data_IF_039721434809
#
_entry.id   IF_039721434809
#
_cell.length_a   1.000
_cell.length_b   1.000
_cell.length_c   1.000
_cell.angle_alpha   90.00
_cell.angle_beta   90.00
_cell.angle_gamma   90.00
#
_symmetry.space_group_name_H-M   'P 1'
#
loop_
_entity.id
_entity.type
_entity.pdbx_description
1 polymer ?
#
# COMPACT_ATOMS: atom_id res chain seq x y z
N UNK A 1 3.44 -18.63 -10.38
CA UNK A 1 3.29 -18.37 -8.67
C UNK A 1 4.41 -17.24 -7.84
N UNK A 2 4.45 -16.10 -9.13
CA UNK A 2 5.59 -14.34 -8.48
C UNK A 2 4.78 -13.29 -8.88
N UNK A 3 3.30 -12.95 -8.14
CA UNK A 3 2.94 -11.71 -8.48
C UNK A 3 2.68 -10.68 -7.20
N UNK A 4 3.30 -11.14 -6.10
CA UNK A 4 2.88 -10.66 -5.03
C UNK A 4 4.36 -9.54 -4.41
N UNK A 5 5.73 -9.66 -5.28
CA UNK A 5 6.74 -8.80 -4.31
C UNK A 5 6.92 -7.16 -4.61
N UNK A 6 6.02 -6.79 -5.90
CA UNK A 6 6.46 -5.83 -6.60
C UNK A 6 5.72 -4.62 -6.11
N UNK A 7 5.44 -4.29 -4.90
CA UNK A 7 4.24 -3.04 -4.24
C UNK A 7 5.59 -2.68 -3.10
N UNK A 8 6.49 -2.28 -3.29
CA UNK A 8 7.96 -1.78 -2.52
C UNK A 8 8.63 -1.26 -3.28
N UNK A 9 8.55 -0.03 -4.49
CA UNK A 9 8.88 0.94 -4.81
C UNK A 9 7.89 2.05 -4.72
N UNK A 10 8.33 3.67 -4.59
CA UNK A 10 8.91 4.30 -4.60
C UNK A 10 8.87 5.68 -3.87
N UNK A 11 10.24 6.25 -3.92
CA UNK A 11 10.09 7.71 -3.35
C UNK A 11 11.29 8.81 -3.14
N UNK A 12 10.79 9.83 -3.53
CA UNK A 12 11.66 10.78 -3.92
C UNK A 12 11.07 12.51 -3.87
N UNK A 13 12.12 13.35 -3.59
CA UNK A 13 12.65 14.47 -3.27
C UNK A 13 11.80 15.93 -4.06
N UNK A 14 11.30 16.83 -4.05
CA UNK A 14 11.56 18.38 -4.27
C UNK A 14 11.50 19.01 -3.30
N UNK A 15 12.98 19.66 -3.00
CA UNK A 15 12.49 21.19 -2.01
C UNK A 15 11.95 22.42 -2.95
N UNK A 16 10.51 22.66 -2.21
CA UNK A 16 10.55 23.97 -2.26
C UNK A 16 10.71 24.87 -1.42
N UNK A 17 11.33 26.13 -1.49
CA UNK A 17 11.54 27.07 -0.19
C UNK A 17 10.16 26.85 0.69
N UNK A 18 10.26 26.88 2.06
CA UNK A 18 9.26 27.04 3.08
C UNK A 18 8.48 28.21 3.20
N UNK A 19 8.26 29.22 2.18
CA UNK A 19 7.91 30.30 2.69
C UNK A 19 6.12 30.78 1.81
N UNK A 20 6.55 29.78 0.78
CA UNK A 20 5.26 30.53 -0.14
C UNK A 20 4.05 29.26 -0.47
N UNK A 21 4.31 27.99 0.18
CA UNK A 21 3.54 27.06 -0.44
C UNK A 21 2.07 26.84 0.57
N UNK A 22 2.09 28.04 1.44
CA UNK A 22 0.58 27.58 2.31
C UNK A 22 -0.19 29.00 2.08
N UNK A 23 -0.22 29.93 1.48
CA UNK A 23 -0.86 30.84 0.99
C UNK A 23 -1.62 30.76 0.19
N UNK A 24 -1.31 30.57 -1.54
CA UNK A 24 -2.18 30.67 -3.01
C UNK A 24 -2.80 29.24 -3.01
N UNK A 25 -1.95 28.32 -2.68
CA UNK A 25 -2.86 26.52 -3.37
C UNK A 25 -4.17 26.34 -2.71
N UNK A 26 -4.80 27.30 -1.87
CA UNK A 26 -6.50 27.28 -1.15
C UNK A 26 -7.40 27.88 -2.11
N UNK A 27 -7.18 29.04 -2.96
CA UNK A 27 -8.25 29.75 -3.73
C UNK A 27 -8.39 28.98 -5.06
N UNK A 28 -7.40 28.08 -6.15
CA UNK A 28 -8.01 28.05 -6.98
C UNK A 28 -8.99 26.90 -7.25
N UNK A 29 -9.74 26.77 -7.55
CA UNK A 29 -10.80 26.26 -7.91
C UNK A 29 -10.18 24.39 -8.45
N UNK A 30 -10.47 23.92 -7.27
CA UNK A 30 -9.77 22.18 -7.32
C UNK A 30 -10.66 21.88 -8.29
N UNK A 31 -10.56 20.67 -9.34
CA UNK A 31 -11.52 20.07 -10.30
C UNK A 31 -12.80 19.40 -9.30
N UNK A 32 -13.86 19.18 -10.08
CA UNK A 32 -15.15 19.12 -9.35
C UNK A 32 -14.72 18.01 -8.52
N UNK A 33 -15.23 18.08 -6.84
CA UNK A 33 -15.29 16.96 -6.00
C UNK A 33 -15.43 15.67 -6.81
N UNK A 34 -14.92 14.68 -7.11
CA UNK A 34 -15.76 13.38 -7.06
C UNK A 34 -16.63 12.88 -6.33
N UNK A 35 -17.74 13.05 -6.88
CA UNK A 35 -19.17 12.48 -6.15
C UNK A 35 -19.73 11.47 -6.89
N UNK A 36 -19.52 10.41 -5.93
CA UNK A 36 -20.33 9.25 -6.49
C UNK A 36 -21.73 9.34 -6.74
N UNK A 37 -22.52 8.90 -7.65
CA UNK A 37 -23.84 9.24 -7.71
C UNK A 37 -24.32 8.59 -6.78
N UNK A 38 -25.77 9.39 -5.64
CA UNK A 38 -26.27 8.74 -4.63
C UNK A 38 -27.50 7.76 -5.23
N UNK A 39 -27.54 7.60 -6.39
CA UNK A 39 -28.46 6.92 -6.96
C UNK A 39 -27.85 5.03 -6.95
N UNK A 40 -26.38 4.90 -7.01
CA UNK A 40 -26.09 3.59 -7.49
C UNK A 40 -25.62 2.96 -5.86
N UNK A 41 -26.35 1.80 -5.65
CA UNK A 41 -26.67 0.81 -4.21
C UNK A 41 -24.92 0.59 -4.11
N UNK A 42 -24.16 1.16 -3.85
CA UNK A 42 -22.67 1.78 -3.66
C UNK A 42 -22.41 2.68 -2.23
N UNK A 43 -23.19 2.84 -1.65
CA UNK A 43 -23.35 3.72 -0.43
C UNK A 43 -22.36 2.95 0.52
N UNK A 44 -21.51 3.28 0.88
CA UNK A 44 -20.46 2.69 2.18
C UNK A 44 -21.35 2.93 3.70
N UNK A 45 -21.81 2.48 4.41
CA UNK A 45 -22.33 2.87 5.74
C UNK A 45 -21.54 2.51 6.65
N UNK A 46 -21.86 2.91 7.79
CA UNK A 46 -21.57 2.60 9.15
C UNK A 46 -22.46 1.79 9.77
N UNK A 47 -22.00 0.15 10.06
CA UNK A 47 -22.87 -0.78 10.67
C UNK A 47 -22.25 -1.19 12.09
N UNK A 48 -22.57 -2.28 12.65
CA UNK A 48 -22.59 -2.87 14.25
C UNK A 48 -23.20 -3.58 14.14
N UNK A 49 -21.93 -5.22 14.54
CA UNK A 49 -22.17 -6.52 14.35
C UNK A 49 -22.90 -6.69 15.74
N UNK A 50 -23.83 -8.40 15.94
CA UNK A 50 -24.11 -8.24 17.44
C UNK A 50 -23.53 -8.44 18.70
N UNK A 51 -22.00 -8.92 18.13
CA UNK A 51 -21.02 -8.25 19.22
C UNK A 51 -20.64 -6.95 19.68
N UNK A 52 -21.25 -6.08 18.53
CA UNK A 52 -20.71 -4.44 18.90
C UNK A 52 -19.55 -4.08 17.95
N UNK A 53 -18.88 -5.03 16.99
CA UNK A 53 -18.13 -4.32 16.37
C UNK A 53 -18.38 -3.12 15.56
N UNK A 54 -17.93 -2.38 15.52
CA UNK A 54 -18.42 -1.49 13.77
C UNK A 54 -17.87 -1.88 12.75
N UNK A 55 -17.77 -1.55 11.80
CA UNK A 55 -17.57 -1.80 10.18
C UNK A 55 -18.63 -1.04 9.63
N UNK A 56 -17.61 -0.85 8.51
CA UNK A 56 -17.78 -0.05 7.03
C UNK A 56 -18.23 -1.06 6.33
N UNK A 57 -19.93 -0.59 5.67
CA UNK A 57 -20.36 -1.88 4.53
C UNK A 57 -20.85 -1.32 3.67
N UNK A 58 -20.80 -1.73 2.14
CA UNK A 58 -20.38 -1.68 0.60
C UNK A 58 -21.19 -2.79 0.30
N UNK A 59 -22.39 -2.81 0.63
CA UNK A 59 -23.33 -4.55 -0.62
C UNK A 59 -22.71 -3.74 -2.03
N UNK A 60 -22.53 -5.00 -2.43
CA UNK A 60 -22.50 -4.44 -4.88
C UNK A 60 -23.94 -5.93 -4.46
N UNK A 61 -24.82 -5.43 -5.49
CA UNK A 61 -25.88 -5.95 -5.56
C UNK A 61 -26.22 -5.97 -7.38
N UNK A 62 -25.11 -6.24 -7.81
CA UNK A 62 -25.24 -6.61 -9.38
C UNK A 62 -25.19 -7.90 -10.01
N UNK A 63 -25.86 -8.18 -10.82
CA UNK A 63 -25.92 -9.46 -11.46
C UNK A 63 -24.55 -9.91 -11.84
N UNK A 64 -24.36 -10.77 -11.59
CA UNK A 64 -22.78 -11.80 -12.11
C UNK A 64 -21.98 -11.53 -11.01
N UNK A 65 -22.06 -10.51 -9.47
CA UNK A 65 -21.14 -10.30 -8.82
C UNK A 65 -21.38 -11.47 -7.49
N UNK A 66 -20.34 -12.19 -7.61
CA UNK A 66 -20.42 -13.02 -6.60
C UNK A 66 -19.92 -12.84 -5.03
N UNK A 67 -18.43 -12.45 -5.61
CA UNK A 67 -17.21 -12.11 -4.74
C UNK A 67 -17.62 -11.26 -3.57
N UNK A 68 -17.15 -11.62 -2.23
CA UNK A 68 -17.16 -10.91 -0.54
C UNK A 68 -15.68 -10.55 -0.98
N UNK A 69 -15.28 -9.20 -0.24
CA UNK A 69 -14.11 -8.78 0.13
C UNK A 69 -14.11 -8.66 1.90
N UNK A 70 -13.08 -8.62 2.63
CA UNK A 70 -13.29 -8.35 3.63
C UNK A 70 -12.17 -7.49 4.33
N UNK A 71 -11.75 -6.46 4.37
CA UNK A 71 -10.31 -6.01 4.70
C UNK A 71 -10.44 -5.53 6.22
N UNK A 72 -9.70 -5.65 7.00
CA UNK A 72 -9.10 -5.77 8.24
C UNK A 72 -7.90 -4.56 8.17
N UNK A 73 -8.12 -3.81 9.31
CA UNK A 73 -6.67 -2.68 9.62
C UNK A 73 -6.49 -3.50 11.03
N UNK A 74 -5.63 -3.69 11.73
CA UNK A 74 -4.69 -3.85 13.01
C UNK A 74 -3.73 -2.52 12.97
N UNK A 75 -3.85 -1.71 14.28
CA UNK A 75 -3.08 -0.46 14.80
C UNK A 75 -1.32 -1.70 14.62
N UNK A 76 -0.87 -1.00 14.69
CA UNK A 76 0.72 -1.00 14.89
C UNK A 76 1.62 -0.71 15.02
N UNK A 77 2.25 -0.41 15.98
CA UNK A 77 3.70 0.71 16.23
C UNK A 77 4.94 -0.22 16.24
N UNK A 78 5.00 -1.70 15.72
CA UNK A 78 6.56 -2.20 15.43
C UNK A 78 7.21 -1.46 14.70
N UNK A 79 7.22 -0.67 13.81
CA UNK A 79 7.76 0.11 12.74
C UNK A 79 8.55 1.20 13.65
N UNK A 80 7.99 1.67 14.89
CA UNK A 80 8.82 2.67 15.58
C UNK A 80 9.65 2.23 16.76
N UNK A 81 9.67 0.83 16.84
CA UNK A 81 10.49 0.55 18.24
C UNK A 81 11.62 0.01 17.81
N UNK A 82 12.73 0.89 17.95
CA UNK A 82 14.22 0.42 17.85
C UNK A 82 14.65 -0.68 18.01
N UNK A 83 14.27 -1.09 18.77
CA UNK A 83 14.75 -2.02 20.05
C UNK A 83 13.67 -3.58 18.91
N UNK A 84 13.31 -3.32 17.97
CA UNK A 84 12.36 -4.32 17.47
C UNK A 84 12.95 -4.75 15.93
N UNK A 85 12.66 -5.82 15.41
CA UNK A 85 13.34 -6.91 14.60
C UNK A 85 12.58 -6.41 13.31
N UNK A 86 12.80 -5.37 12.32
CA UNK A 86 12.04 -5.10 11.17
C UNK A 86 11.15 -6.01 10.40
N UNK A 87 12.13 -6.86 10.41
CA UNK A 87 12.15 -8.24 9.39
C UNK A 87 10.47 -9.02 10.08
N UNK A 88 10.09 -8.83 11.31
CA UNK A 88 9.12 -9.72 12.24
C UNK A 88 7.61 -9.66 11.42
N UNK A 89 7.27 -8.12 11.00
CA UNK A 89 6.08 -8.66 10.23
C UNK A 89 6.10 -8.61 9.07
N UNK A 90 7.12 -8.81 8.12
CA UNK A 90 7.34 -9.76 7.01
C UNK A 90 7.12 -10.88 6.84
N UNK A 91 8.24 -11.52 7.85
CA UNK A 91 8.08 -12.67 7.90
C UNK A 91 6.90 -13.76 8.52
N UNK A 92 6.05 -12.70 9.43
CA UNK A 92 4.84 -12.75 10.36
C UNK A 92 3.89 -12.88 9.24
N UNK A 93 3.49 -11.91 8.47
CA UNK A 93 2.59 -11.84 7.50
C UNK A 93 2.56 -13.49 6.43
N UNK A 94 4.03 -13.37 6.23
CA UNK A 94 4.02 -14.53 4.87
C UNK A 94 3.98 -15.50 5.74
N UNK A 95 4.22 -16.03 6.93
CA UNK A 95 4.04 -17.40 7.80
C UNK A 95 1.95 -17.75 7.96
N UNK A 96 1.84 -16.74 8.43
CA UNK A 96 0.09 -16.58 8.62
C UNK A 96 -0.52 -16.98 6.91
N UNK A 97 -0.09 -16.11 6.18
CA UNK A 97 -0.89 -16.75 4.90
C UNK A 97 -0.38 -18.10 4.47
N UNK A 98 0.37 -18.76 4.87
CA UNK A 98 1.02 -19.71 3.80
C UNK A 98 2.01 -21.09 4.94
N UNK A 99 1.26 -20.48 6.33
CA UNK A 99 2.60 -21.29 7.41
C UNK A 99 1.25 -22.60 7.58
N UNK A 100 -0.09 -22.38 7.41
CA UNK A 100 -1.21 -23.22 8.02
C UNK A 100 -1.05 -23.14 9.18
N UNK A 101 -2.07 -24.06 9.84
CA UNK A 101 -2.58 -23.18 11.26
C UNK A 101 -2.70 -24.86 11.80
N UNK A 102 -3.06 -24.95 13.25
CA UNK A 102 -2.48 -26.18 14.47
C UNK A 102 -3.29 -27.24 13.38
N UNK A 103 -4.22 -27.19 13.26
CA UNK A 103 -5.45 -28.06 12.39
C UNK A 103 -5.11 -28.45 10.61
N UNK A 104 -4.69 -27.44 10.08
CA UNK A 104 -4.25 -27.01 8.88
C UNK A 104 -3.07 -27.22 8.18
N UNK A 105 -2.37 -27.95 7.34
CA UNK A 105 -0.92 -28.00 7.10
C UNK A 105 -0.89 -27.13 5.60
N UNK A 106 0.02 -26.90 5.46
CA UNK A 106 0.77 -25.72 4.41
C UNK A 106 0.12 -25.98 2.92
N UNK A 107 -0.05 -26.92 2.96
CA UNK A 107 -0.58 -28.03 1.89
C UNK A 107 -2.02 -27.97 1.38
N UNK A 108 -2.78 -28.21 2.48
CA UNK A 108 -4.21 -28.18 3.03
C UNK A 108 -4.71 -27.00 2.80
N UNK A 109 -4.03 -26.01 3.44
CA UNK A 109 -4.46 -24.44 3.31
C UNK A 109 -4.96 -24.45 2.00
N UNK A 110 -3.48 -23.99 1.27
CA UNK A 110 -3.24 -23.67 -0.47
C UNK A 110 -4.44 -24.42 -1.33
N UNK A 111 -4.96 -25.63 -1.06
CA UNK A 111 -5.57 -26.57 -2.01
C UNK A 111 -6.77 -25.85 -1.40
N UNK A 112 -6.91 -25.85 -0.38
CA UNK A 112 -8.70 -25.51 0.28
C UNK A 112 -8.96 -24.17 -0.51
N UNK A 113 -7.95 -22.69 -0.61
CA UNK A 113 -8.04 -21.66 -0.96
C UNK A 113 -8.44 -21.78 -2.83
N UNK A 114 -7.38 -22.76 -3.12
CA UNK A 114 -7.64 -23.06 -4.67
C UNK A 114 -9.22 -23.29 -5.16
N UNK A 115 -9.14 -24.28 -4.22
CA UNK A 115 -10.36 -25.63 -4.85
C UNK A 115 -11.93 -24.49 -4.97
N UNK A 116 -11.79 -22.89 -3.78
CA UNK A 116 -12.50 -22.08 -3.66
C UNK A 116 -12.61 -21.17 -4.15
N UNK A 117 -11.73 -20.96 -5.60
CA UNK A 117 -11.31 -19.39 -5.48
C UNK A 117 -11.16 -18.22 -5.24
N UNK A 118 -10.66 -18.54 -3.44
CA UNK A 118 -10.32 -18.02 -2.82
C UNK A 118 -9.09 -17.68 -2.74
N UNK A 119 -8.84 -16.19 -1.95
CA UNK A 119 -7.29 -15.73 -1.51
C UNK A 119 -7.38 -14.99 -0.18
N UNK A 120 -6.33 -14.52 0.41
CA UNK A 120 -5.82 -13.46 1.09
C UNK A 120 -4.41 -13.13 0.88
N UNK A 121 -4.77 -11.83 1.36
CA UNK A 121 -3.44 -11.07 1.58
C UNK A 121 -3.56 -10.51 3.13
N UNK A 122 -1.45 -10.14 3.53
CA UNK A 122 -1.61 -9.20 5.01
C UNK A 122 -0.37 -8.46 4.07
N UNK A 123 -0.36 -7.29 4.93
CA UNK A 123 0.64 -6.18 4.18
C UNK A 123 0.75 -5.22 5.54
N UNK A 124 1.99 -5.25 6.22
CA UNK A 124 2.46 -4.54 7.41
C UNK A 124 3.22 -3.38 6.84
N UNK A 125 1.94 -2.50 6.86
CA UNK A 125 2.38 -1.05 6.97
C UNK A 125 3.54 -0.12 8.12
N UNK A 126 3.95 0.95 8.43
CA UNK A 126 4.43 1.50 9.68
C UNK A 126 3.29 1.66 10.83
N UNK A 127 2.01 1.85 10.42
CA UNK A 127 0.82 2.30 11.49
C UNK A 127 0.22 0.97 11.19
N UNK A 128 0.10 0.13 10.79
CA UNK A 128 -1.14 -0.69 10.60
C UNK A 128 -0.63 -2.48 10.06
N UNK A 129 -0.94 -3.69 10.16
CA UNK A 129 -1.47 -4.61 9.63
C UNK A 129 -2.57 -4.63 8.94
N UNK A 130 -2.86 -4.93 7.23
CA UNK A 130 -3.69 -4.73 6.92
C UNK A 130 -4.12 -6.27 6.32
N UNK A 131 -5.26 -7.28 6.85
CA UNK A 131 -5.39 -8.02 6.12
C UNK A 131 -6.80 -8.05 5.24
N UNK A 132 -6.61 -8.89 4.06
CA UNK A 132 -7.66 -8.67 2.87
C UNK A 132 -8.17 -10.38 2.71
N UNK A 133 -9.13 -10.93 2.61
CA UNK A 133 -9.37 -11.80 2.06
C UNK A 133 -10.39 -12.13 1.31
N UNK A 134 -10.74 -12.43 0.17
CA UNK A 134 -11.83 -12.77 -0.87
C UNK A 134 -12.04 -13.75 -1.46
N UNK A 135 -13.76 -14.22 -1.37
CA UNK A 135 -14.09 -15.19 -1.91
C UNK A 135 -15.57 -15.06 -2.21
N UNK A 136 -15.76 -16.35 -3.15
CA UNK A 136 -17.16 -16.68 -3.49
C UNK A 136 -18.01 -16.59 -2.90
N UNK A 137 -19.63 -16.11 -2.72
CA UNK A 137 -20.00 -16.14 -1.03
C UNK A 137 -21.20 -17.21 -0.95
N UNK A 138 -20.75 -18.03 -1.65
CA UNK A 138 -21.51 -19.47 -1.45
C UNK A 138 -20.54 -20.56 -0.54
N UNK A 139 -19.04 -19.98 -0.62
CA UNK A 139 -18.24 -20.32 0.35
C UNK A 139 -17.73 -19.51 1.24
N UNK A 140 -18.54 -18.47 1.90
CA UNK A 140 -18.40 -17.41 2.83
C UNK A 140 -18.24 -18.86 4.13
N UNK A 141 -19.18 -19.80 4.58
CA UNK A 141 -18.82 -20.08 5.74
C UNK A 141 -17.55 -20.98 6.05
N UNK A 142 -17.31 -21.18 5.29
CA UNK A 142 -16.06 -22.21 4.97
C UNK A 142 -14.47 -21.62 4.76
N UNK A 143 -14.44 -20.01 3.97
CA UNK A 143 -13.76 -19.52 4.40
C UNK A 143 -13.35 -18.83 5.30
N UNK A 144 -14.47 -18.29 6.15
CA UNK A 144 -14.67 -17.04 7.51
C UNK A 144 -14.36 -18.21 8.20
N UNK A 145 -14.49 -19.62 8.84
CA UNK A 145 -14.14 -20.07 9.33
C UNK A 145 -12.43 -20.03 9.63
N UNK A 146 -11.98 -20.68 8.23
CA UNK A 146 -10.53 -20.76 8.12
C UNK A 146 -9.62 -19.56 8.61
N UNK A 147 -10.15 -18.41 7.87
CA UNK A 147 -9.57 -17.10 8.26
C UNK A 147 -9.44 -16.73 9.69
N UNK A 148 -10.71 -17.09 10.60
CA UNK A 148 -10.58 -17.07 11.69
C UNK A 148 -10.21 -17.92 12.54
N UNK A 149 -9.35 -19.27 12.22
CA UNK A 149 -8.42 -20.24 12.74
C UNK A 149 -7.19 -20.08 12.27
N UNK A 150 -6.37 -19.42 11.31
CA UNK A 150 -5.19 -18.95 10.69
C UNK A 150 -5.36 -17.58 11.37
N UNK A 151 -6.15 -16.61 11.76
CA UNK A 151 -6.02 -15.14 12.59
C UNK A 151 -5.58 -15.67 14.22
N UNK A 152 -6.56 -16.32 14.80
CA UNK A 152 -6.22 -16.78 15.64
C UNK A 152 -5.22 -18.25 16.56
N UNK A 153 -4.69 -18.91 15.72
CA UNK A 153 -4.09 -20.21 15.94
C UNK A 153 -3.36 -20.45 15.01
N UNK A 154 -1.94 -19.33 14.39
CA UNK A 154 -1.50 -20.01 13.18
C UNK A 154 -0.14 -20.66 13.99
N UNK A 155 0.52 -21.71 13.75
CA UNK A 155 1.31 -22.89 13.56
C UNK A 155 2.19 -22.42 13.84
N UNK A 156 3.01 -21.42 13.18
CA UNK A 156 4.33 -20.79 13.27
C UNK A 156 5.47 -22.08 13.07
N UNK A 157 5.03 -23.24 12.67
CA UNK A 157 6.11 -24.23 12.26
C UNK A 157 7.52 -23.67 11.69
N UNK A 158 8.62 -23.93 12.59
CA UNK A 158 10.14 -23.44 12.40
C UNK A 158 10.58 -24.16 11.23
N UNK A 159 9.76 -25.29 10.88
CA UNK A 159 10.41 -25.64 9.19
C UNK A 159 10.09 -24.46 8.02
N UNK A 160 8.66 -24.37 8.65
CA UNK A 160 8.30 -23.32 7.43
C UNK A 160 8.77 -22.18 7.90
N UNK A 161 8.82 -21.58 8.58
CA UNK A 161 9.37 -20.51 9.08
C UNK A 161 11.19 -20.07 8.37
N UNK A 162 11.70 -21.04 8.41
CA UNK A 162 12.96 -21.45 7.69
C UNK A 162 12.30 -21.16 6.12
N UNK A 163 11.71 -21.72 5.63
CA UNK A 163 11.65 -21.66 3.99
C UNK A 163 10.74 -20.27 4.02
N UNK A 164 10.62 -19.78 4.74
CA UNK A 164 9.56 -18.30 4.12
C UNK A 164 11.11 -17.39 4.12
N UNK A 165 11.91 -17.51 5.23
CA UNK A 165 13.16 -17.01 5.70
C UNK A 165 14.16 -16.89 4.69
N UNK A 166 14.48 -18.33 3.51
CA UNK A 166 15.12 -18.71 2.50
C UNK A 166 14.56 -17.75 1.34
N UNK A 167 13.24 -18.38 1.08
CA UNK A 167 12.48 -17.21 -0.02
C UNK A 167 12.88 -15.36 -0.26
N UNK A 168 13.17 -14.94 1.39
CA UNK A 168 12.65 -14.04 1.60
C UNK A 168 14.38 -12.88 1.16
N UNK A 169 15.26 -13.91 1.84
CA UNK A 169 16.38 -13.41 1.81
C UNK A 169 16.72 -13.93 -0.09
N UNK A 170 16.74 -14.60 -0.60
CA UNK A 170 16.96 -15.04 -2.21
C UNK A 170 16.00 -14.08 -3.19
N UNK A 171 14.72 -13.45 -2.29
CA UNK A 171 13.98 -12.07 -3.28
C UNK A 171 14.81 -10.51 -2.66
N UNK A 172 15.41 -10.59 -1.75
CA UNK A 172 16.19 -9.09 -1.46
C UNK A 172 17.43 -9.42 -2.49
N UNK A 173 17.75 -10.34 -2.55
CA UNK A 173 19.15 -10.37 -3.24
C UNK A 173 18.86 -10.47 -4.52
N UNK A 174 17.49 -10.52 -5.26
CA UNK A 174 17.66 -9.90 -6.51
C UNK A 174 16.88 -8.51 -7.01
N UNK A 175 16.63 -8.41 -6.08
CA UNK A 175 16.11 -7.00 -5.44
C UNK A 175 17.18 -6.19 -5.45
N UNK A 176 18.52 -6.18 -5.00
CA UNK A 176 19.37 -5.43 -4.66
C UNK A 176 20.49 -5.29 -5.75
N UNK A 177 20.02 -6.24 -7.07
CA UNK A 177 20.77 -6.18 -8.07
C UNK A 177 20.43 -4.78 -8.94
N UNK A 178 18.78 -4.37 -8.86
CA UNK A 178 18.16 -3.45 -9.41
C UNK A 178 18.89 -2.12 -8.72
N UNK A 179 19.34 -1.11 -10.08
CA UNK A 179 19.99 0.10 -9.44
C UNK A 179 18.63 0.86 -9.01
N UNK A 180 17.24 1.13 -9.41
CA UNK A 180 16.28 1.57 -8.68
C UNK A 180 15.78 0.86 -7.66
N UNK A 181 16.39 -0.11 -6.80
CA UNK A 181 16.17 -0.33 -5.65
C UNK A 181 17.37 0.45 -4.27
N UNK A 182 18.37 -0.05 -5.15
CA UNK A 182 19.66 0.84 -4.41
C UNK A 182 19.21 2.14 -4.20
N UNK A 183 18.81 3.17 -5.24
CA UNK A 183 18.26 4.27 -5.67
C UNK A 183 17.74 4.78 -4.39
N UNK A 184 16.44 4.03 -4.33
CA UNK A 184 15.82 4.01 -3.50
C UNK A 184 15.76 4.12 -1.80
N UNK A 185 16.81 2.77 -1.80
CA UNK A 185 17.23 2.95 -0.56
C UNK A 185 18.39 3.85 -0.02
N UNK A 186 19.18 4.28 -1.05
CA UNK A 186 19.65 5.52 -0.15
C UNK A 186 19.13 6.69 -0.22
N UNK A 187 17.88 6.94 -0.91
CA UNK A 187 17.07 8.22 -0.70
C UNK A 187 16.11 8.13 0.48
N UNK A 188 15.72 6.83 0.90
CA UNK A 188 14.76 6.77 2.49
C UNK A 188 16.43 7.26 3.59
N UNK A 189 18.05 6.31 3.17
CA UNK A 189 18.77 7.10 4.29
C UNK A 189 18.83 8.02 4.37
N UNK A 190 19.00 9.02 3.26
CA UNK A 190 19.15 10.47 3.46
C UNK A 190 17.98 11.54 4.02
N UNK A 191 16.79 11.13 3.89
CA UNK A 191 15.50 11.35 4.11
C UNK A 191 15.25 10.76 5.80
N UNK A 192 15.16 9.73 6.18
CA UNK A 192 15.22 9.43 7.12
C UNK A 192 16.33 8.99 8.53
N UNK A 193 17.32 8.93 8.00
CA UNK A 193 18.86 8.60 8.72
C UNK A 193 18.75 7.70 9.84
N UNK A 194 18.85 8.09 10.75
CA UNK A 194 18.87 6.83 12.28
C UNK A 194 16.77 6.46 12.72
N UNK A 195 16.08 7.26 12.12
CA UNK A 195 14.87 7.07 12.53
C UNK A 195 14.61 5.02 12.26
N UNK A 196 14.01 4.98 12.92
CA UNK A 196 13.46 3.23 13.10
C UNK A 196 12.72 3.01 12.09
N UNK A 197 11.89 4.03 11.23
CA UNK A 197 10.84 3.82 9.95
C UNK A 197 11.91 3.48 8.99
N UNK A 198 13.46 4.36 8.70
CA UNK A 198 14.12 3.63 7.47
C UNK A 198 14.47 2.21 7.52
N UNK A 199 14.75 1.46 8.61
CA UNK A 199 14.58 0.21 8.90
C UNK A 199 13.48 -0.91 8.35
N UNK A 200 12.27 -0.54 8.50
CA UNK A 200 11.16 -0.77 8.47
C UNK A 200 10.56 -0.56 6.68
N UNK A 201 10.78 0.49 5.95
CA UNK A 201 10.21 1.41 5.17
C UNK A 201 11.46 0.22 3.67
N UNK A 202 13.07 0.41 4.34
CA UNK A 202 13.88 -0.40 3.46
C UNK A 202 13.95 -2.10 3.32
N UNK A 203 14.12 -2.43 2.30
CA UNK A 203 14.35 -4.02 2.23
C UNK A 203 15.62 -4.37 3.74
N UNK A 204 15.43 -5.45 4.08
CA UNK A 204 15.92 -5.44 5.35
C UNK A 204 17.40 -5.99 5.00
N UNK A 205 18.71 -6.45 6.22
CA UNK A 205 19.50 -7.03 5.67
C UNK A 205 19.56 -8.27 6.17
N UNK A 206 20.07 -9.36 5.23
CA UNK A 206 19.79 -10.76 5.91
C UNK A 206 20.12 -11.49 6.65
N UNK A 207 20.54 -10.77 7.24
CA UNK A 207 21.00 -11.02 9.23
C UNK A 207 20.31 -10.53 10.04
N UNK A 208 19.62 -9.29 9.50
CA UNK A 208 18.38 -9.12 10.51
C UNK A 208 16.58 -9.75 10.46
N UNK A 209 16.61 -10.95 8.97
CA UNK A 209 16.47 -11.76 8.90
C UNK A 209 16.64 -13.05 9.89
N UNK A 210 17.68 -13.05 9.68
CA UNK A 210 18.45 -14.55 10.41
C UNK A 210 17.71 -14.58 11.78
N UNK A 211 17.96 -13.32 12.21
CA UNK A 211 18.16 -13.42 13.78
C UNK A 211 16.28 -13.68 14.06
N UNK A 212 15.49 -13.48 13.16
CA UNK A 212 13.65 -13.97 13.41
C UNK A 212 13.77 -15.06 13.99
N UNK A 213 13.22 -15.02 15.49
CA UNK A 213 13.12 -17.09 15.61
C UNK A 213 11.13 -16.55 16.09
N UNK A 214 10.78 -17.84 16.25
CA UNK A 214 9.53 -18.36 16.51
C UNK A 214 8.99 -17.73 17.54
N UNK A 215 9.33 -17.23 18.59
CA UNK A 215 8.68 -16.75 19.41
C UNK A 215 8.60 -15.40 19.45
N UNK A 216 9.74 -14.69 18.86
CA UNK A 216 9.37 -13.42 18.06
C UNK A 216 7.94 -12.73 17.04
N UNK A 217 8.06 -14.00 16.48
CA UNK A 217 6.63 -13.83 15.40
C UNK A 217 5.34 -14.38 16.55
N UNK A 218 5.29 -14.80 17.40
CA UNK A 218 4.56 -15.27 18.32
C UNK A 218 4.15 -13.85 19.29
N UNK A 219 5.28 -13.22 19.88
CA UNK A 219 4.98 -11.86 20.30
C UNK A 219 4.17 -10.80 19.41
N UNK A 220 5.15 -11.09 18.08
CA UNK A 220 3.95 -10.39 17.39
C UNK A 220 2.69 -10.27 16.63
N UNK A 221 2.65 -11.43 16.84
CA UNK A 221 1.09 -12.00 16.59
C UNK A 221 0.11 -11.32 17.52
N UNK A 222 0.58 -11.51 19.11
CA UNK A 222 -0.24 -11.54 19.84
C UNK A 222 -0.78 -10.05 20.37
N UNK A 223 0.87 -9.50 20.15
CA UNK A 223 0.23 -7.90 20.11
C UNK A 223 -0.12 -7.33 18.94
N UNK A 224 -0.27 -7.35 17.93
CA UNK A 224 -0.67 -7.29 16.86
C UNK A 224 -2.18 -7.54 16.45
N UNK A 225 -2.94 -8.62 16.41
CA UNK A 225 -4.07 -9.37 16.15
C UNK A 225 -5.02 -9.09 17.21
N UNK A 226 -5.49 -8.35 17.43
CA UNK A 226 -6.68 -7.93 18.67
C UNK A 226 -7.46 -7.54 17.86
N UNK A 227 -8.64 -7.35 19.20
CA UNK A 227 -10.07 -6.71 18.82
C UNK A 227 -9.81 -5.06 18.89
N UNK A 228 -9.23 -4.39 19.55
CA UNK A 228 -8.70 -3.30 19.97
C UNK A 228 -8.66 -2.02 18.64
N UNK A 229 -9.29 -1.23 18.55
CA UNK A 229 -8.53 -0.16 17.09
C UNK A 229 -8.76 -0.17 15.92
N UNK A 230 -9.28 -1.54 16.06
CA UNK A 230 -9.74 -2.42 14.17
C UNK A 230 -10.40 -0.57 13.13
N UNK A 231 -9.95 -0.82 11.89
CA UNK A 231 -11.39 -0.52 11.22
C UNK A 231 -10.95 -1.74 10.48
N UNK A 232 -12.55 -1.86 9.93
CA UNK A 232 -13.37 -2.89 8.76
C UNK A 232 -14.02 -2.78 7.89
N UNK A 233 -13.78 -2.88 6.50
CA UNK A 233 -14.09 -2.58 5.80
C UNK A 233 -15.11 -4.24 5.27
N UNK A 234 -16.26 -4.42 4.85
CA UNK A 234 -16.92 -5.58 4.45
C UNK A 234 -17.91 -5.04 2.60
N UNK A 235 -17.52 -5.94 1.79
CA UNK A 235 -18.20 -5.30 0.36
C UNK A 235 -18.24 -6.69 -0.31
N UNK A 236 -19.10 -6.43 -0.91
CA UNK A 236 -19.69 -7.34 -1.86
C UNK A 236 -20.71 -7.79 -2.17
N UNK A 237 -21.57 -9.16 -2.90
CA UNK A 237 -22.26 -9.84 -2.88
C UNK A 237 -22.55 -10.15 -1.73
N UNK A 238 -23.13 -9.81 -0.04
CA UNK A 238 -23.73 -10.20 0.79
C UNK A 238 -24.51 -8.73 1.61
N UNK A 239 -25.27 -10.02 1.99
CA UNK A 239 -26.29 -8.90 3.30
C UNK A 239 -25.65 -8.63 4.63
N UNK A 240 -25.82 -7.43 4.87
CA UNK A 240 -25.23 -6.61 6.33
C UNK A 240 -25.33 -7.32 7.49
N UNK A 241 -26.65 -8.34 7.56
CA UNK A 241 -26.78 -9.24 8.55
C UNK A 241 -25.49 -10.50 8.57
N UNK A 242 -25.34 -11.10 7.11
CA UNK A 242 -24.48 -12.18 7.26
C UNK A 242 -22.85 -10.94 7.56
N UNK A 243 -22.54 -10.42 6.75
CA UNK A 243 -21.52 -8.94 6.92
C UNK A 243 -20.95 -9.13 8.42
N UNK A 244 -22.13 -9.01 9.35
CA UNK A 244 -21.86 -8.62 10.58
C UNK A 244 -21.34 -9.90 11.05
N UNK A 245 -22.20 -11.09 10.51
CA UNK A 245 -22.00 -12.36 11.49
C UNK A 245 -20.47 -13.12 11.26
N UNK A 246 -20.33 -12.65 9.82
CA UNK A 246 -18.66 -12.98 9.28
C UNK A 246 -17.38 -12.10 10.08
N UNK A 247 -17.78 -10.98 10.36
CA UNK A 247 -17.10 -10.03 11.03
C UNK A 247 -17.06 -10.65 12.13
N UNK A 248 -17.70 -10.96 12.88
CA UNK A 248 -17.96 -11.90 14.47
C UNK A 248 -17.19 -12.79 14.52
N UNK A 249 -17.43 -13.41 13.77
CA UNK A 249 -16.75 -15.11 13.39
C UNK A 249 -15.27 -14.63 13.19
N UNK A 250 -14.48 -13.82 12.25
CA UNK A 250 -13.04 -13.52 12.42
C UNK A 250 -12.75 -13.02 13.48
N UNK A 251 -13.00 -12.31 13.95
CA UNK A 251 -12.68 -11.52 15.47
C UNK A 251 -13.16 -12.69 16.94
N UNK A 252 -13.55 -13.82 16.17
CA UNK A 252 -14.08 -14.67 17.43
C UNK A 252 -12.37 -14.93 18.28
N UNK A 253 -12.78 -14.81 19.54
CA UNK A 253 -11.07 -15.23 20.57
C UNK A 253 -9.82 -14.66 20.58
N UNK A 254 -9.82 -13.59 19.07
CA UNK A 254 -8.90 -12.88 19.59
C UNK A 254 -8.94 -11.76 20.89
N UNK A 255 -7.37 -11.53 21.31
CA UNK A 255 -7.45 -10.90 22.58
C UNK A 255 -7.92 -9.41 22.48
N UNK A 256 -9.01 -8.69 23.55
CA UNK A 256 -9.21 -8.01 23.50
C UNK A 256 -8.00 -6.54 23.26
N UNK A 257 -6.72 -7.17 23.93
CA UNK A 257 -5.66 -5.69 23.11
C UNK A 257 -6.07 -4.31 23.67
N UNK A 258 -5.18 -3.70 23.72
CA UNK A 258 -5.50 -2.22 23.78
C UNK A 258 -5.34 -1.11 22.67
N UNK A 259 -5.78 -0.24 22.67
CA UNK A 259 -5.50 1.03 21.36
C UNK A 259 -4.43 1.50 21.45
N UNK A 260 -3.22 1.22 20.86
CA UNK A 260 -2.24 2.31 20.77
C UNK A 260 -2.76 3.23 20.32
N UNK A 261 -2.00 4.18 20.73
CA UNK A 261 -2.18 5.64 20.05
C UNK A 261 -0.80 5.85 18.91
N UNK A 262 -1.41 6.94 17.73
CA UNK A 262 -0.52 6.94 16.76
C UNK A 262 0.69 7.36 17.22
N UNK A 263 1.88 6.59 16.55
CA UNK A 263 2.92 7.69 16.73
C UNK A 263 3.16 8.57 15.65
N UNK A 264 3.24 9.90 16.36
CA UNK A 264 3.68 11.21 15.64
C UNK A 264 4.90 10.89 15.58
N UNK A 265 5.04 10.52 14.59
CA UNK A 265 7.02 10.79 13.89
C UNK A 265 6.90 12.12 12.84
N UNK A 266 7.63 13.14 12.91
CA UNK A 266 7.69 14.09 12.08
C UNK A 266 8.69 13.63 10.86
N UNK A 267 8.68 13.37 10.13
CA UNK A 267 9.96 13.03 9.39
C UNK A 267 10.36 14.71 9.10
N UNK A 268 11.36 15.16 8.87
CA UNK A 268 11.90 16.45 8.68
C UNK A 268 12.62 16.17 7.58
N UNK A 269 12.07 16.65 5.86
CA UNK A 269 13.18 16.12 4.81
C UNK A 269 13.72 17.92 4.32
N UNK A 270 15.23 17.62 4.36
CA UNK A 270 15.77 18.58 4.06
C UNK A 270 15.89 18.49 2.56
N UNK A 271 15.94 19.43 1.44
CA UNK A 271 16.56 19.76 0.35
C UNK A 271 17.80 18.84 0.04
N UNK A 272 17.55 18.00 -0.72
CA UNK A 272 19.54 17.11 -0.96
C UNK A 272 19.02 16.27 -2.49
N UNK A 273 20.45 16.25 -3.03
CA UNK A 273 20.42 15.54 -4.24
C UNK A 273 21.67 14.46 -3.67
N UNK A 274 20.99 13.09 -3.94
CA UNK A 274 22.06 11.96 -3.66
C UNK A 274 22.58 11.37 -4.91
N UNK A 275 23.88 10.82 -5.40
CA UNK A 275 24.16 10.60 -6.26
C UNK A 275 24.60 8.94 -6.16
N UNK A 276 24.19 7.78 -6.42
CA UNK A 276 24.89 6.57 -7.07
C UNK A 276 25.49 6.53 -8.04
N UNK A 277 27.13 6.60 -8.27
CA UNK A 277 27.61 5.79 -9.35
C UNK A 277 27.26 4.44 -9.44
N UNK A 278 27.46 3.87 -10.49
CA UNK A 278 27.06 2.04 -10.49
C UNK A 278 27.92 2.53 -11.95
N UNK A 279 29.36 2.20 -11.71
CA UNK A 279 30.28 1.75 -13.12
C UNK A 279 29.51 1.19 -14.02
N UNK A 280 29.90 1.55 -15.45
CA UNK A 280 29.35 0.70 -16.73
C UNK A 280 27.71 1.16 -17.09
N UNK A 281 27.02 1.58 -15.68
CA UNK A 281 25.94 1.96 -16.14
C UNK A 281 25.30 2.55 -17.74
N UNK A 282 24.80 1.86 -18.28
CA UNK A 282 24.44 2.84 -19.90
C UNK A 282 23.03 3.52 -19.51
N UNK A 283 22.64 3.35 -18.76
CA UNK A 283 21.77 4.32 -17.86
C UNK A 283 21.40 4.82 -16.98
N UNK A 284 20.98 6.00 -16.52
CA UNK A 284 20.74 6.66 -14.99
C UNK A 284 19.14 6.28 -14.54
N UNK A 285 18.81 5.86 -13.23
CA UNK A 285 17.64 5.93 -12.95
C UNK A 285 17.62 7.12 -12.15
N UNK A 286 16.85 7.90 -12.71
CA UNK A 286 16.17 9.70 -11.68
C UNK A 286 14.78 9.36 -11.07
N UNK A 287 15.10 9.41 -9.64
CA UNK A 287 14.31 9.48 -9.03
C UNK A 287 13.64 11.11 -8.01
N UNK A 288 12.51 11.75 -8.25
CA UNK A 288 12.82 12.47 -7.50
C UNK A 288 11.55 12.23 -6.16
N UNK A 289 11.70 12.72 -4.86
CA UNK A 289 10.38 12.74 -3.63
C UNK A 289 9.72 14.05 -3.21
N UNK A 290 8.74 14.43 -3.47
CA UNK A 290 7.81 15.68 -2.73
C UNK A 290 7.26 15.55 -2.10
N UNK A 291 6.48 16.48 -1.13
CA UNK A 291 5.86 16.06 0.15
C UNK A 291 4.26 16.77 -0.28
N UNK A 292 3.62 15.24 0.57
CA UNK A 292 2.44 15.66 -0.36
C UNK A 292 1.24 15.81 1.73
N UNK A 293 0.57 16.22 1.30
CA UNK A 293 -0.58 16.67 2.29
C UNK A 293 -0.57 15.02 2.92
N UNK A 294 -0.81 15.18 4.28
CA UNK A 294 -1.20 13.45 4.96
C UNK A 294 -2.88 13.28 4.23
N UNK A 295 -3.16 12.02 4.18
CA UNK A 295 -4.27 11.57 3.64
C UNK A 295 -5.30 11.91 4.39
N UNK A 296 -5.74 12.63 5.66
CA UNK A 296 -6.64 13.29 6.55
C UNK A 296 -6.63 14.70 6.24
N UNK A 297 -5.99 15.15 5.31
CA UNK A 297 -6.11 16.92 5.14
C UNK A 297 -5.71 16.87 3.25
N UNK A 298 -6.04 15.63 2.60
CA UNK A 298 -6.09 15.32 1.03
C UNK A 298 -6.63 14.42 0.65
N UNK A 299 -6.68 14.62 -0.55
CA UNK A 299 -8.38 13.71 -1.54
C UNK A 299 -7.04 12.74 -1.93
N UNK A 300 -6.72 11.83 -1.72
CA UNK A 300 -6.22 10.52 -2.61
C UNK A 300 -6.12 9.49 -3.46
N UNK A 301 -7.51 10.46 -3.36
CA UNK A 301 -8.38 9.65 -5.04
C UNK A 301 -7.83 10.86 -5.87
N UNK A 302 -8.20 11.89 -5.76
CA UNK A 302 -7.40 13.07 -6.60
C UNK A 302 -6.44 13.27 -6.80
N UNK A 303 -5.55 13.15 -5.95
CA UNK A 303 -4.26 13.28 -6.19
C UNK A 303 -3.39 11.50 -6.75
N UNK A 304 -4.09 10.41 -6.75
CA UNK A 304 -3.69 9.53 -7.62
C UNK A 304 -4.53 9.60 -9.00
N UNK A 305 -5.46 10.22 -9.24
CA UNK A 305 -6.21 10.88 -10.27
C UNK A 305 -5.18 11.77 -11.09
N UNK A 306 -4.89 12.61 -10.56
CA UNK A 306 -3.80 13.79 -10.77
C UNK A 306 -2.23 13.03 -11.14
N UNK A 307 -1.53 12.54 -10.00
CA UNK A 307 -1.01 11.89 -10.93
C UNK A 307 -0.60 11.08 -11.68
N UNK A 308 -1.95 10.13 -11.96
CA UNK A 308 -1.44 9.05 -13.22
C UNK A 308 -2.06 9.97 -14.31
N UNK A 309 -3.03 10.88 -14.35
CA UNK A 309 -2.78 11.88 -15.84
C UNK A 309 -1.70 12.41 -16.10
N UNK A 310 -0.73 13.04 -15.05
CA UNK A 310 0.43 13.42 -15.30
C UNK A 310 1.47 12.67 -16.01
N UNK A 311 1.89 11.31 -15.83
CA UNK A 311 2.74 10.26 -15.67
C UNK A 311 1.85 9.28 -16.78
N UNK A 312 0.75 9.84 -17.24
CA UNK A 312 0.40 8.54 -18.58
C UNK A 312 0.85 8.90 -19.75
N UNK A 313 1.08 7.69 -19.85
CA UNK A 313 1.82 6.90 -20.99
C UNK A 313 1.17 6.57 -22.62
N UNK A 314 2.23 7.86 -22.97
CA UNK A 314 1.21 8.09 -24.77
C UNK A 314 0.77 9.76 -24.92
N UNK A 315 0.01 9.94 -23.54
CA UNK A 315 -0.58 11.43 -23.60
C UNK A 315 -0.17 12.52 -22.34
N UNK A 316 0.65 11.96 -21.28
CA UNK A 316 0.43 12.08 -20.62
C UNK A 316 1.42 13.42 -20.51
N UNK A 317 1.52 14.66 -19.66
CA UNK A 317 2.29 16.11 -19.63
C UNK A 317 3.85 15.33 -19.69
N UNK A 318 4.17 14.67 -18.49
CA UNK A 318 5.70 14.13 -18.40
C UNK A 318 5.67 13.38 -19.47
N UNK A 319 5.45 12.52 -20.09
CA UNK A 319 5.67 11.99 -20.91
C UNK A 319 5.87 12.81 -22.67
N UNK A 320 5.06 13.64 -22.75
CA UNK A 320 4.89 14.22 -23.75
C UNK A 320 5.85 14.91 -23.86
N UNK A 321 6.92 15.97 -22.70
CA UNK A 321 7.79 16.91 -22.35
C UNK A 321 8.75 15.56 -22.98
N UNK A 322 8.94 14.44 -22.38
CA UNK A 322 10.52 13.80 -21.66
C UNK A 322 10.66 12.74 -22.98
N UNK A 323 9.42 12.49 -23.77
CA UNK A 323 9.46 11.29 -24.79
C UNK A 323 9.16 11.97 -26.25
N UNK A 324 8.75 13.07 -26.36
CA UNK A 324 8.01 13.21 -27.76
C UNK A 324 9.23 14.83 -28.10
N UNK A 325 9.20 15.60 -27.23
CA UNK A 325 9.82 16.72 -27.38
C UNK A 325 11.78 16.55 -27.26
N UNK A 326 12.19 15.74 -25.77
CA UNK A 326 13.66 15.24 -26.13
C UNK A 326 13.96 14.43 -26.15
N UNK A 327 13.31 13.45 -26.35
CA UNK A 327 13.42 12.39 -26.96
C UNK A 327 14.34 10.98 -26.02
N UNK A 328 14.48 11.55 -24.93
CA UNK A 328 15.08 11.21 -23.45
C UNK A 328 14.98 9.92 -22.41
N UNK A 329 13.23 9.82 -22.80
CA UNK A 329 13.11 8.68 -22.07
C UNK A 329 11.85 7.71 -23.25
N UNK A 330 11.52 6.51 -22.13
CA UNK A 330 10.52 5.87 -23.12
C UNK A 330 9.45 5.77 -21.41
N UNK A 331 9.78 5.77 -20.49
CA UNK A 331 8.86 5.49 -19.04
C UNK A 331 9.21 6.38 -18.08
N UNK A 332 8.31 7.85 -17.89
CA UNK A 332 8.44 8.08 -16.69
C UNK A 332 6.74 7.27 -15.85
N UNK A 333 7.03 7.77 -14.33
CA UNK A 333 5.85 7.06 -13.84
C UNK A 333 5.56 8.29 -12.63
N UNK A 334 4.85 8.57 -12.19
CA UNK A 334 4.47 9.31 -11.23
C UNK A 334 3.15 8.71 -10.12
N UNK A 335 3.54 9.16 -8.44
CA UNK A 335 2.60 8.34 -7.74
C UNK A 335 3.03 8.71 -6.61
N UNK A 336 2.17 8.32 -5.52
CA UNK A 336 2.45 8.62 -3.99
C UNK A 336 2.81 6.81 -3.27
N UNK A 337 3.04 7.40 -2.09
CA UNK A 337 2.95 6.30 -1.03
C UNK A 337 3.10 7.09 0.44
N UNK A 338 2.93 6.62 1.32
CA UNK A 338 3.31 6.79 2.68
C UNK A 338 4.43 6.23 3.41
N UNK A 339 5.00 6.96 4.06
CA UNK A 339 5.97 6.23 5.23
C UNK A 339 4.98 6.13 6.57
N UNK A 340 4.16 6.64 6.58
CA UNK A 340 2.99 6.49 7.85
C UNK A 340 2.07 7.32 7.22
N UNK A 341 0.94 7.32 8.25
CA UNK A 341 -0.41 8.41 8.10
C UNK A 341 -0.51 10.14 7.89
N UNK A 342 0.42 10.27 8.69
CA UNK A 342 0.98 11.71 8.45
C UNK A 342 2.40 12.13 7.52
N UNK A 343 2.77 11.29 6.87
CA UNK A 343 3.80 11.46 6.06
C UNK A 343 3.91 11.17 4.71
N UNK A 344 3.23 11.59 4.05
CA UNK A 344 3.40 11.14 2.19
C UNK A 344 3.92 12.15 1.52
N UNK A 345 4.11 11.44 0.45
CA UNK A 345 5.00 11.47 -0.25
C UNK A 345 4.78 11.60 -1.92
N UNK A 346 4.87 12.16 -2.99
CA UNK A 346 5.16 12.27 -4.17
C UNK A 346 6.19 11.79 -4.87
N UNK A 347 6.02 10.36 -5.63
CA UNK A 347 7.63 10.45 -6.12
C UNK A 347 7.34 10.68 -7.59
N UNK A 348 8.41 11.05 -8.75
CA UNK A 348 8.40 10.82 -9.88
C UNK A 348 9.41 9.43 -10.22
N UNK A 349 9.20 8.90 -11.23
CA UNK A 349 11.16 8.05 -11.52
C UNK A 349 11.04 7.34 -13.22
N UNK A 350 12.10 7.47 -13.47
CA UNK A 350 12.54 6.55 -14.90
C UNK A 350 13.56 6.57 -15.22
N UNK A 351 14.40 6.22 -15.94
CA UNK A 351 15.60 5.95 -16.41
C UNK A 351 15.49 6.18 -17.93
N UNK A 352 17.16 7.13 -17.95
CA UNK A 352 17.44 7.72 -19.49
C UNK A 352 18.65 7.80 -19.48
N UNK A 353 18.96 7.81 -20.67
CA UNK A 353 20.51 8.29 -20.96
C UNK A 353 21.66 8.64 -19.86
N UNK A 354 22.86 8.27 -19.90
CA UNK A 354 23.57 8.81 -18.81
C UNK A 354 24.23 10.16 -19.34
N UNK A 355 24.13 10.45 -20.25
CA UNK A 355 24.37 11.88 -20.90
C UNK A 355 23.51 12.69 -20.57
N UNK A 356 22.23 12.46 -20.58
CA UNK A 356 20.77 13.59 -20.36
C UNK A 356 20.40 13.28 -19.00
N UNK A 357 20.93 12.84 -18.11
CA UNK A 357 20.34 12.45 -16.82
C UNK A 357 20.36 14.17 -16.02
N UNK A 358 21.28 14.43 -16.75
CA UNK A 358 21.20 16.08 -15.40
C UNK A 358 20.33 17.16 -16.03
N UNK A 359 20.08 17.26 -17.35
CA UNK A 359 19.03 18.20 -18.11
C UNK A 359 17.63 17.24 -17.59
N UNK A 360 17.60 16.47 -18.16
CA UNK A 360 16.26 15.50 -17.33
C UNK A 360 15.57 15.91 -15.84
N UNK A 361 16.72 15.87 -15.29
CA UNK A 361 16.83 15.58 -13.56
C UNK A 361 16.42 17.02 -13.36
N UNK A 362 16.76 17.94 -13.94
CA UNK A 362 16.50 19.95 -13.76
C UNK A 362 14.82 20.22 -14.66
N UNK A 363 14.83 18.94 -15.72
CA UNK A 363 13.75 19.67 -16.37
C UNK A 363 12.41 19.20 -15.57
N UNK A 364 12.15 17.84 -14.63
CA UNK A 364 11.04 17.03 -14.03
C UNK A 364 10.12 18.08 -13.53
N UNK A 365 10.95 18.62 -12.44
CA UNK A 365 10.19 19.91 -11.66
C UNK A 365 9.49 20.85 -12.24
N UNK A 366 10.16 21.63 -13.31
CA UNK A 366 9.52 22.54 -14.09
C UNK A 366 8.39 22.30 -14.56
N UNK A 367 8.06 20.99 -15.56
CA UNK A 367 7.44 20.02 -16.35
C UNK A 367 6.32 20.40 -14.82
N UNK A 368 6.71 19.07 -13.69
CA UNK A 368 5.42 18.96 -13.05
C UNK A 368 4.68 20.55 -12.13
N UNK A 369 5.42 21.55 -12.32
CA UNK A 369 5.09 23.21 -11.64
C UNK A 369 4.12 23.55 -12.70
N UNK A 370 4.57 23.88 -14.16
CA UNK A 370 3.76 24.19 -15.35
C UNK A 370 2.30 22.99 -14.97
N UNK A 371 2.77 21.76 -15.03
CA UNK A 371 1.08 21.21 -14.81
C UNK A 371 0.33 21.12 -13.54
N UNK A 372 1.31 21.54 -12.52
CA UNK A 372 -0.09 21.41 -10.95
C UNK A 372 -0.77 23.37 -11.54
N UNK A 373 0.00 24.11 -12.35
CA UNK A 373 -0.79 25.73 -12.58
C UNK A 373 -1.63 25.50 -14.04
N UNK A 374 -1.61 24.79 -14.75
CA UNK A 374 -2.39 24.37 -15.51
C UNK A 374 -2.25 23.05 -16.36
N UNK A 375 -3.37 21.94 -15.39
CA UNK A 375 -3.54 20.66 -15.81
C UNK A 375 -4.68 21.26 -17.12
N UNK A 376 -4.29 20.03 -18.11
CA UNK A 376 -5.17 20.16 -18.68
C UNK A 376 -6.69 19.20 -18.29
N UNK A 377 -7.40 20.11 -18.00
CA UNK A 377 -8.64 19.53 -16.82
C UNK A 377 -9.80 18.86 -18.22
N UNK A 378 -9.75 18.78 -19.69
CA UNK A 378 -10.90 18.15 -20.65
C UNK A 378 -9.92 16.79 -20.30
N UNK A 379 -8.95 16.52 -20.77
CA UNK A 379 -8.40 15.39 -20.87
C UNK A 379 -8.24 14.79 -19.08
N UNK A 380 -7.87 15.85 -18.18
CA UNK A 380 -8.08 14.70 -17.29
C UNK A 380 -9.79 14.48 -16.30
N UNK A 381 -10.70 15.10 -17.00
CA UNK A 381 -12.03 14.76 -17.25
C UNK A 381 -12.52 13.64 -18.00
N UNK A 382 -11.65 13.15 -19.02
CA UNK A 382 -11.57 11.86 -19.51
C UNK A 382 -11.43 10.71 -19.06
N UNK A 383 -9.88 10.93 -18.62
CA UNK A 383 -9.61 9.96 -17.47
C UNK A 383 -10.78 9.84 -16.09
N UNK A 384 -11.10 10.78 -15.44
CA UNK A 384 -12.12 10.52 -14.44
C UNK A 384 -13.22 9.57 -15.15
N UNK A 385 -13.97 10.05 -15.90
CA UNK A 385 -14.89 9.48 -16.75
C UNK A 385 -14.05 7.98 -17.19
N UNK A 386 -13.38 7.78 -17.55
CA UNK A 386 -12.69 6.26 -18.01
C UNK A 386 -12.69 5.74 -16.72
N UNK A 387 -12.27 6.01 -15.60
CA UNK A 387 -12.12 5.90 -14.39
C UNK A 387 -13.28 5.34 -13.50
N UNK A 388 -14.17 6.21 -13.79
CA UNK A 388 -15.58 6.01 -12.93
C UNK A 388 -16.19 4.92 -13.88
N UNK A 389 -16.25 4.86 -15.44
CA UNK A 389 -16.72 3.77 -16.29
C UNK A 389 -15.95 2.54 -15.76
N UNK A 390 -15.35 2.30 -15.48
CA UNK A 390 -14.24 0.92 -15.03
C UNK A 390 -14.31 0.90 -13.74
N UNK A 391 -14.94 1.19 -12.58
CA UNK A 391 -15.04 1.11 -11.45
C UNK A 391 -16.46 0.62 -11.48
N UNK A 392 -17.58 1.30 -12.78
CA UNK A 392 -18.89 0.62 -12.88
C UNK A 392 -18.52 -0.96 -12.91
N UNK A 393 -17.24 -1.49 -13.47
CA UNK A 393 -17.30 -2.68 -14.31
C UNK A 393 -16.43 -3.81 -13.46
N UNK A 394 -15.47 -3.44 -12.69
CA UNK A 394 -14.73 -4.41 -12.03
C UNK A 394 -14.75 -3.46 -10.01
N UNK A 395 -14.45 -5.23 -9.59
CA UNK A 395 -15.11 -4.95 -8.49
C UNK A 395 -13.08 -4.47 -7.74
N UNK A 396 -12.39 -4.26 -8.31
CA UNK A 396 -11.16 -3.51 -8.15
C UNK A 396 -10.85 -2.26 -7.34
N UNK A 397 -12.20 -1.92 -7.11
CA UNK A 397 -12.47 0.06 -7.26
C UNK A 397 -12.84 0.00 -5.37
N UNK A 398 -13.64 -1.46 -4.97
CA UNK A 398 -13.64 -1.67 -3.64
C UNK A 398 -11.88 -1.63 -3.07
N UNK A 399 -11.24 -1.72 -3.58
CA UNK A 399 -9.63 -1.86 -2.57
C UNK A 399 -9.10 -0.13 -2.71
N UNK A 400 -9.82 0.54 -3.32
CA UNK A 400 -9.58 2.13 -3.66
C UNK A 400 -10.67 2.89 -2.67
N UNK A 401 -11.10 2.55 -2.54
CA UNK A 401 -12.77 3.18 -1.28
C UNK A 401 -12.32 2.68 0.21
N UNK A 402 -12.04 1.37 -0.10
CA UNK A 402 -11.51 0.64 1.37
C UNK A 402 -10.33 1.61 2.24
N UNK A 403 -9.46 1.97 0.94
CA UNK A 403 -7.66 2.65 1.28
C UNK A 403 -7.80 3.78 1.94
N UNK A 404 -9.34 4.22 1.24
CA UNK A 404 -9.62 6.25 1.43
C UNK A 404 -10.70 5.77 2.60
N UNK A 405 -11.07 4.61 3.58
CA UNK A 405 -11.71 4.55 4.29
C UNK A 405 -10.73 4.53 5.76
N UNK A 406 -9.75 3.94 5.70
CA UNK A 406 -8.88 3.12 6.12
C UNK A 406 -7.44 4.53 5.91
#
# INVERSE_FOLDING_TARGET
MIRYFLIFATSMLLSCQEDDLNADARDEPRPAEFKMSPEENRSVILATTPRGHTFHFMPIYEPGVTDITITIAWPSNWAYEASRNPAVPYIGTETLLSGGTKDISPKELNEFLSDRNSGGSFIPTADYVYGEINFPKEYREDVIKLASDTLRRPKFDPRWVHRIKGSIRQNIRFAHLKTETKMWTLARKANLGDNPLYHFLTLPDPRVIDEVSVDMLRQWHKQTFTQSGLTIVVTGAISRQDAGSSVDTLLFDLPKGRVSPPHDVNVTIKPQTVFLHVPEAEKTTIGILGRLPPTSQGNGLTDRLALSHFSQSGSGPLFSALRTEQRASYSFQAGFFDYNRKNRRLFITGAVAAEQATDVAADIPEIYEEYRLDPNFETLADLQNGMVNQTQKNVGYVNIAVRTIL
#
